data_IF_351108135246
#
_entry.id   IF_351108135246
#
_cell.length_a   1.000
_cell.length_b   1.000
_cell.length_c   1.000
_cell.angle_alpha   90.00
_cell.angle_beta   90.00
_cell.angle_gamma   90.00
#
_symmetry.space_group_name_H-M   'P 1'
#
loop_
_entity.id
_entity.type
_entity.pdbx_description
1 polymer ?
#
# COMPACT_ATOMS: atom_id res chain seq x y z
N UNK A 1 8.88 1.53 99.26
CA UNK A 1 8.15 2.03 97.69
C UNK A 1 9.35 2.46 96.95
N UNK A 2 9.57 1.58 96.72
CA UNK A 2 10.78 1.53 94.74
C UNK A 2 10.26 2.15 93.85
N UNK A 3 10.65 3.70 93.73
CA UNK A 3 10.61 3.94 91.99
C UNK A 3 11.11 3.17 90.94
N UNK A 4 10.82 2.39 89.63
CA UNK A 4 11.67 2.16 88.68
C UNK A 4 12.65 3.18 87.70
N UNK A 5 13.50 2.65 86.91
CA UNK A 5 14.70 3.37 86.38
C UNK A 5 13.69 3.53 85.23
N UNK A 6 14.72 5.04 84.74
CA UNK A 6 14.12 5.23 83.79
C UNK A 6 15.29 4.99 81.86
N UNK A 7 14.57 4.51 81.28
CA UNK A 7 14.69 4.33 80.16
C UNK A 7 15.24 5.08 78.77
N UNK A 8 16.90 5.30 78.72
CA UNK A 8 17.00 6.16 78.17
C UNK A 8 16.97 5.89 76.37
N UNK A 9 16.00 6.35 75.50
CA UNK A 9 15.49 5.65 73.85
C UNK A 9 17.12 6.55 73.53
N UNK A 10 17.75 6.05 72.66
CA UNK A 10 18.94 6.66 71.52
C UNK A 10 17.96 6.38 70.39
N UNK A 11 17.61 7.81 69.93
CA UNK A 11 17.01 8.16 68.40
C UNK A 11 18.23 7.48 67.26
N UNK A 12 18.72 6.44 66.80
CA UNK A 12 18.88 6.67 65.41
C UNK A 12 18.73 7.11 64.16
N UNK A 13 18.97 8.23 63.79
CA UNK A 13 18.82 9.02 62.32
C UNK A 13 19.30 7.95 61.62
N UNK A 14 18.70 7.45 61.19
CA UNK A 14 19.01 7.05 59.20
C UNK A 14 18.76 8.28 58.26
N UNK A 15 19.83 8.79 57.67
CA UNK A 15 19.71 9.50 56.57
C UNK A 15 19.89 8.45 55.46
N UNK A 16 18.22 8.69 54.61
CA UNK A 16 18.11 7.90 53.43
C UNK A 16 18.54 8.97 52.34
N UNK A 17 20.18 8.30 51.82
CA UNK A 17 19.86 9.25 49.99
C UNK A 17 19.13 8.77 49.51
N UNK A 18 17.84 9.26 49.21
CA UNK A 18 17.48 9.33 47.54
C UNK A 18 17.73 9.93 46.52
N UNK A 19 18.56 8.76 45.74
CA UNK A 19 19.10 8.91 44.65
C UNK A 19 18.23 9.24 43.86
N UNK A 20 17.98 10.41 43.14
CA UNK A 20 16.85 10.82 42.03
C UNK A 20 17.93 10.44 40.44
N UNK A 21 17.27 9.33 39.94
CA UNK A 21 17.41 9.22 38.75
C UNK A 21 17.10 9.54 37.55
N UNK A 22 17.90 10.48 37.22
CA UNK A 22 17.08 12.09 36.63
C UNK A 22 17.68 11.29 35.39
N UNK A 23 16.57 10.63 34.41
CA UNK A 23 16.16 9.99 33.04
C UNK A 23 16.33 11.36 31.82
N UNK A 24 17.45 11.63 31.47
CA UNK A 24 18.09 12.64 30.64
C UNK A 24 17.07 12.18 29.27
N UNK A 25 16.69 13.25 28.61
CA UNK A 25 15.81 12.45 27.78
C UNK A 25 17.15 11.89 25.99
N UNK A 26 16.87 10.76 25.66
CA UNK A 26 18.02 10.69 24.57
C UNK A 26 17.84 11.55 23.56
N UNK A 27 18.72 12.53 23.65
CA UNK A 27 19.04 13.48 22.57
C UNK A 27 19.24 12.36 21.23
N UNK A 28 18.22 12.73 20.23
CA UNK A 28 18.80 12.14 19.02
C UNK A 28 19.73 12.63 18.12
N UNK A 29 20.21 11.64 17.88
CA UNK A 29 21.98 11.75 17.18
C UNK A 29 22.06 12.48 15.82
N UNK A 30 23.15 13.25 15.56
CA UNK A 30 22.90 14.09 14.46
C UNK A 30 22.33 13.30 13.33
N UNK A 31 23.05 11.75 13.56
CA UNK A 31 22.93 10.99 12.61
C UNK A 31 21.32 10.38 12.40
N UNK A 32 20.32 10.60 13.45
CA UNK A 32 19.48 10.20 13.40
C UNK A 32 18.69 11.90 12.35
N UNK A 33 19.08 12.42 12.53
CA UNK A 33 18.54 14.05 12.17
C UNK A 33 19.12 13.83 10.50
N UNK A 34 20.06 13.72 10.33
CA UNK A 34 20.50 13.31 9.06
C UNK A 34 20.11 12.60 8.46
N UNK A 35 19.68 11.38 8.89
CA UNK A 35 18.74 10.51 8.28
C UNK A 35 17.60 10.80 7.55
N UNK A 36 16.94 11.50 8.15
CA UNK A 36 15.43 12.66 8.12
C UNK A 36 15.52 13.46 7.13
N UNK A 37 16.81 13.77 6.94
CA UNK A 37 17.01 14.90 5.93
C UNK A 37 17.56 14.34 4.22
N UNK A 38 17.77 13.61 4.64
CA UNK A 38 18.16 12.94 3.30
C UNK A 38 17.02 12.34 2.05
N UNK A 39 15.73 11.71 3.04
CA UNK A 39 14.58 11.07 2.18
C UNK A 39 13.90 12.08 1.10
N UNK A 40 13.98 12.04 -0.17
CA UNK A 40 13.79 12.98 -0.99
C UNK A 40 12.54 12.47 -2.04
N UNK A 41 11.63 12.46 -1.43
CA UNK A 41 10.28 11.89 -2.02
C UNK A 41 10.07 13.02 -3.40
N UNK A 42 9.78 11.96 -4.31
CA UNK A 42 9.43 12.26 -5.81
C UNK A 42 7.80 12.28 -5.81
N UNK A 43 7.13 13.58 -5.81
CA UNK A 43 5.79 13.30 -6.60
C UNK A 43 5.58 12.96 -7.86
N UNK A 44 5.00 11.74 -7.75
CA UNK A 44 4.54 10.64 -9.22
C UNK A 44 2.80 11.64 -9.45
N UNK A 45 2.26 12.35 -8.98
CA UNK A 45 1.20 13.37 -9.38
C UNK A 45 1.00 14.37 -9.06
N UNK A 46 0.81 15.65 -10.09
CA UNK A 46 1.97 16.71 -10.07
C UNK A 46 0.13 17.56 -9.74
N UNK A 47 -0.63 17.10 -9.13
CA UNK A 47 -2.03 17.42 -9.05
C UNK A 47 -3.11 18.58 -10.03
N UNK A 48 -2.20 18.21 -11.21
CA UNK A 48 -2.83 19.05 -11.90
C UNK A 48 -3.95 18.03 -13.28
N UNK A 49 -3.08 16.87 -13.99
CA UNK A 49 -3.12 16.25 -14.91
C UNK A 49 -2.67 15.27 -14.43
N UNK A 50 -3.27 14.41 -15.44
CA UNK A 50 -2.51 12.50 -15.86
C UNK A 50 -1.29 12.74 -16.33
N UNK A 51 -0.25 13.79 -16.51
CA UNK A 51 0.78 13.72 -16.96
C UNK A 51 1.93 12.80 -16.56
N UNK A 52 2.44 12.08 -17.24
CA UNK A 52 3.49 10.41 -16.95
C UNK A 52 2.11 9.59 -16.48
N UNK A 53 1.31 9.61 -16.65
CA UNK A 53 0.35 8.05 -16.37
C UNK A 53 -0.61 7.71 -17.59
N UNK A 54 -0.84 6.30 -18.39
CA UNK A 54 -1.27 6.33 -19.20
C UNK A 54 -2.51 4.87 -18.73
N UNK A 55 -3.62 5.42 -18.63
CA UNK A 55 -5.04 4.55 -18.81
C UNK A 55 -5.00 3.23 -19.29
N UNK A 56 -5.07 1.84 -19.04
CA UNK A 56 -5.27 0.64 -19.71
C UNK A 56 -6.89 0.44 -19.15
N UNK A 57 -7.66 0.39 -19.66
CA UNK A 57 -8.83 -0.32 -19.58
C UNK A 57 -9.77 -1.32 -20.58
N UNK A 58 -10.43 -2.51 -19.24
CA UNK A 58 -10.56 -3.67 -20.27
C UNK A 58 -11.76 -3.45 -21.40
N UNK A 59 -11.23 -4.17 -22.22
CA UNK A 59 -12.44 -3.63 -23.87
C UNK A 59 -11.89 -2.23 -25.00
N UNK A 60 -10.79 -1.64 -24.16
CA UNK A 60 -10.71 -0.23 -24.65
C UNK A 60 -8.72 -0.40 -25.34
N UNK A 61 -8.37 -0.04 -25.88
CA UNK A 61 -7.02 0.46 -26.15
C UNK A 61 -6.42 1.40 -25.28
N UNK A 62 -5.11 0.95 -25.32
CA UNK A 62 -4.11 1.56 -24.68
C UNK A 62 -3.90 3.15 -24.70
N UNK A 63 -4.17 3.83 -23.67
CA UNK A 63 -4.55 5.45 -23.97
C UNK A 63 -5.51 5.65 -23.89
N UNK A 64 -6.32 5.02 -24.18
CA UNK A 64 -7.94 5.20 -24.12
C UNK A 64 -8.49 5.77 -22.83
N UNK A 65 -8.89 6.52 -22.15
CA UNK A 65 -9.43 7.04 -21.11
C UNK A 65 -10.38 6.92 -20.81
N UNK A 66 -11.57 5.51 -21.27
CA UNK A 66 -13.06 5.40 -21.69
C UNK A 66 -13.85 6.47 -20.46
N UNK A 67 -14.79 6.88 -20.76
CA UNK A 67 -16.01 7.75 -20.07
C UNK A 67 -15.51 8.57 -19.06
N UNK A 68 -13.97 9.31 -19.34
CA UNK A 68 -13.46 10.08 -18.54
C UNK A 68 -13.08 9.74 -16.69
N UNK A 69 -12.88 7.93 -16.78
CA UNK A 69 -12.43 7.05 -16.05
C UNK A 69 -11.84 7.68 -14.65
N UNK A 70 -10.15 8.34 -15.52
CA UNK A 70 -9.05 8.56 -14.70
C UNK A 70 -9.49 10.57 -14.67
N UNK A 71 -9.55 10.91 -14.57
CA UNK A 71 -9.31 12.36 -13.87
C UNK A 71 -8.84 13.11 -12.99
N UNK A 72 -8.26 14.51 -13.23
CA UNK A 72 -7.62 15.26 -11.72
C UNK A 72 -8.82 16.35 -11.91
N UNK A 73 -9.37 16.70 -10.45
CA UNK A 73 -10.36 17.79 -10.39
C UNK A 73 -9.83 18.53 -8.76
N UNK A 74 -10.12 19.26 -8.47
CA UNK A 74 -9.64 20.02 -7.50
C UNK A 74 -8.12 19.55 -6.55
N UNK A 75 -7.25 19.39 -7.53
CA UNK A 75 -5.61 18.85 -7.14
C UNK A 75 -6.10 17.53 -6.76
N UNK A 76 -7.11 16.47 -7.20
CA UNK A 76 -7.29 15.16 -6.42
C UNK A 76 -7.18 14.53 -7.87
N UNK A 77 -6.55 13.04 -7.94
CA UNK A 77 -7.24 12.60 -9.09
C UNK A 77 -7.80 11.63 -8.30
N UNK A 78 -9.31 11.83 -9.07
CA UNK A 78 -10.34 11.13 -9.27
C UNK A 78 -10.42 9.89 -9.78
N UNK A 79 -10.43 8.59 -9.85
CA UNK A 79 -11.82 7.26 -10.16
C UNK A 79 -12.78 7.67 -9.91
N UNK A 80 -13.58 7.62 -11.24
CA UNK A 80 -15.53 8.03 -11.31
C UNK A 80 -15.79 6.76 -12.71
N UNK A 81 -17.37 7.15 -12.75
CA UNK A 81 -18.07 6.26 -13.01
C UNK A 81 -18.92 6.87 -13.64
N UNK A 82 -19.20 8.28 -13.48
CA UNK A 82 -20.60 8.77 -13.74
C UNK A 82 -20.78 8.92 -15.19
N UNK A 83 -19.93 8.43 -16.19
CA UNK A 83 -19.67 8.19 -17.51
C UNK A 83 -20.55 6.51 -18.09
N UNK A 84 -20.42 5.92 -17.00
CA UNK A 84 -21.00 4.59 -16.95
C UNK A 84 -22.48 4.29 -16.86
N UNK A 85 -23.20 3.67 -17.99
CA UNK A 85 -24.64 3.52 -17.72
C UNK A 85 -24.46 2.41 -17.24
N UNK A 86 -23.40 1.37 -17.17
CA UNK A 86 -23.29 0.00 -16.02
C UNK A 86 -21.66 -0.39 -16.41
N UNK A 87 -21.23 -0.85 -15.34
CA UNK A 87 -19.76 -1.27 -15.02
C UNK A 87 -19.53 -1.97 -16.31
N UNK A 88 -20.09 -3.42 -16.41
CA UNK A 88 -20.08 -4.50 -17.18
C UNK A 88 -18.24 -4.94 -17.32
N UNK A 89 -17.75 -4.78 -16.43
CA UNK A 89 -16.53 -5.48 -15.78
C UNK A 89 -15.46 -4.62 -16.60
N UNK A 90 -15.99 -3.37 -16.37
CA UNK A 90 -14.94 -2.73 -17.41
C UNK A 90 -13.63 -1.86 -16.32
N UNK A 91 -12.93 -3.11 -16.17
CA UNK A 91 -12.17 -2.35 -14.80
C UNK A 91 -10.60 -1.62 -15.57
N UNK A 92 -10.09 -1.30 -14.89
CA UNK A 92 -9.15 -0.46 -15.41
C UNK A 92 -7.65 0.05 -14.34
N UNK A 93 -6.36 0.81 -14.96
CA UNK A 93 -5.39 0.40 -14.54
C UNK A 93 -4.64 1.99 -14.86
N UNK A 94 -4.57 2.90 -13.80
CA UNK A 94 -4.08 3.88 -14.23
C UNK A 94 -2.13 3.80 -14.41
N UNK A 95 -1.62 3.66 -15.03
CA UNK A 95 0.33 3.29 -15.76
C UNK A 95 0.54 4.43 -15.05
N UNK A 96 1.61 4.21 -14.25
CA UNK A 96 2.91 5.24 -14.07
C UNK A 96 3.88 4.94 -15.12
N UNK A 97 4.68 5.94 -15.97
CA UNK A 97 5.61 6.06 -17.34
C UNK A 97 6.66 4.91 -16.90
N UNK A 98 7.49 4.45 -15.77
CA UNK A 98 8.81 4.41 -15.38
C UNK A 98 8.40 3.07 -14.60
N UNK A 99 9.35 2.53 -14.83
CA UNK A 99 9.39 1.22 -13.87
C UNK A 99 10.42 1.46 -12.59
N UNK A 100 10.08 0.45 -11.76
CA UNK A 100 11.07 0.42 -10.42
C UNK A 100 11.54 -0.70 -9.63
N UNK A 101 12.30 -1.03 -8.77
CA UNK A 101 12.89 -2.07 -8.64
C UNK A 101 12.96 -1.65 -6.71
N UNK A 102 13.74 -0.99 -6.32
CA UNK A 102 13.99 -0.32 -4.91
C UNK A 102 13.08 0.36 -4.90
N UNK A 103 11.92 0.92 -4.09
CA UNK A 103 11.92 1.94 -3.78
C UNK A 103 10.31 2.12 -2.14
N UNK A 104 10.51 3.20 -1.77
CA UNK A 104 8.76 3.30 -1.53
C UNK A 104 7.85 4.02 -1.83
N UNK A 105 6.87 3.86 -2.14
CA UNK A 105 5.11 4.15 -2.71
C UNK A 105 4.51 4.53 -1.90
N UNK A 106 3.80 6.19 -1.57
CA UNK A 106 2.64 5.82 -0.72
C UNK A 106 1.80 6.95 -1.63
N UNK A 107 0.83 6.52 -1.09
CA UNK A 107 -0.77 7.23 -1.69
C UNK A 107 -1.56 7.60 -0.42
N UNK A 108 -2.31 8.84 -0.56
CA UNK A 108 -3.47 9.12 0.66
C UNK A 108 -4.44 8.60 -0.17
N UNK A 109 -5.52 7.71 -0.10
CA UNK A 109 -6.69 7.68 -0.58
C UNK A 109 -8.12 7.88 0.19
N UNK A 110 -8.89 7.58 -0.70
CA UNK A 110 -10.24 7.54 0.13
C UNK A 110 -11.55 6.91 -0.95
N UNK A 111 -12.56 6.45 -0.54
CA UNK A 111 -13.56 5.80 -1.31
C UNK A 111 -14.62 6.68 -0.87
N UNK A 112 -14.91 7.43 -1.95
CA UNK A 112 -16.38 8.52 -2.36
C UNK A 112 -17.82 7.88 -2.88
N UNK A 113 -18.70 8.26 -2.62
CA UNK A 113 -19.55 8.11 -3.44
C UNK A 113 -20.56 6.52 -3.71
N UNK A 114 -21.43 6.19 -4.17
CA UNK A 114 -21.52 5.00 -4.71
C UNK A 114 -21.31 3.78 -5.47
N UNK A 115 -21.13 2.60 -5.66
CA UNK A 115 -20.57 1.66 -6.59
C UNK A 115 -21.07 2.29 -7.77
N UNK A 116 -20.39 1.93 -9.03
CA UNK A 116 -21.22 1.93 -10.08
C UNK A 116 -22.13 0.90 -10.31
N UNK A 117 -22.95 1.04 -11.19
CA UNK A 117 -24.06 0.13 -11.12
C UNK A 117 -23.66 -1.22 -12.04
N UNK A 118 -23.91 -2.24 -11.76
CA UNK A 118 -23.48 -3.57 -11.87
C UNK A 118 -22.23 -3.78 -11.82
N UNK A 119 -21.45 -3.06 -10.71
CA UNK A 119 -20.57 -3.56 -10.12
C UNK A 119 -20.30 -4.84 -9.63
N UNK A 120 -19.10 -5.74 -9.15
CA UNK A 120 -19.62 -6.89 -8.50
C UNK A 120 -19.34 -6.60 -7.03
N UNK A 121 -20.07 -7.37 -6.16
CA UNK A 121 -20.22 -7.07 -4.82
C UNK A 121 -19.15 -6.80 -3.99
N UNK A 122 -17.75 -8.04 -4.41
CA UNK A 122 -16.49 -8.20 -3.70
C UNK A 122 -15.84 -6.50 -4.35
N UNK A 123 -16.09 -5.77 -4.89
CA UNK A 123 -15.57 -4.53 -5.54
C UNK A 123 -16.19 -3.41 -5.02
N UNK A 124 -17.15 -3.67 -3.70
CA UNK A 124 -17.27 -2.05 -3.43
C UNK A 124 -16.35 -1.76 -2.67
N UNK A 125 -15.90 -0.47 -2.68
CA UNK A 125 -14.88 -0.09 -1.80
C UNK A 125 -13.72 -0.95 -1.99
N UNK A 126 -13.32 -0.99 -3.35
CA UNK A 126 -11.91 -1.78 -4.08
C UNK A 126 -11.29 -1.27 -4.73
N UNK A 127 -9.65 -0.83 -4.58
CA UNK A 127 -9.21 -0.59 -5.26
C UNK A 127 -7.73 -0.86 -5.37
N UNK A 128 -6.06 -1.10 -5.34
CA UNK A 128 -5.07 -0.96 -5.54
C UNK A 128 -4.15 -0.23 -5.92
N UNK A 129 -2.94 -0.64 -5.41
CA UNK A 129 -1.04 -0.35 -6.14
C UNK A 129 -1.03 -1.45 -6.47
N UNK A 130 -0.30 -1.20 -8.07
CA UNK A 130 -0.18 -2.74 -8.50
C UNK A 130 1.16 -2.55 -8.33
N UNK A 131 2.63 -3.30 -7.73
CA UNK A 131 3.30 -2.94 -8.26
C UNK A 131 4.65 -4.44 -8.09
N UNK A 132 5.41 -4.43 -8.97
CA UNK A 132 6.00 -5.34 -10.13
C UNK A 132 5.24 -5.55 -11.26
N UNK A 133 4.08 -4.67 -11.57
CA UNK A 133 3.10 -4.77 -12.81
C UNK A 133 4.12 -5.32 -14.10
N UNK A 134 3.33 -6.55 -14.91
CA UNK A 134 4.00 -6.51 -16.61
C UNK A 134 3.48 -4.93 -16.37
N UNK A 135 3.88 -4.36 -17.88
CA UNK A 135 3.95 -3.27 -18.90
C UNK A 135 2.42 -3.17 -19.41
N UNK A 136 1.95 -2.44 -19.47
CA UNK A 136 0.72 -1.75 -20.13
C UNK A 136 0.27 -2.47 -21.67
N UNK A 137 1.79 -2.22 -22.32
CA UNK A 137 2.03 -2.72 -23.85
C UNK A 137 1.37 -4.71 -23.95
N UNK A 138 2.27 -4.82 -22.90
CA UNK A 138 1.97 -6.46 -22.63
C UNK A 138 0.37 -6.64 -22.79
N UNK A 139 -0.43 -6.15 -22.24
CA UNK A 139 -1.67 -7.05 -21.83
C UNK A 139 -2.82 -6.76 -23.23
N UNK A 140 -3.13 -7.76 -22.85
CA UNK A 140 -4.38 -8.31 -24.01
C UNK A 140 -5.57 -6.96 -24.02
N UNK A 141 -6.43 -6.82 -25.09
CA UNK A 141 -7.79 -5.62 -24.67
C UNK A 141 -8.85 -6.27 -23.92
N UNK A 142 -8.84 -7.59 -23.58
CA UNK A 142 -9.52 -7.98 -22.59
C UNK A 142 -9.12 -8.62 -21.42
N UNK A 143 -7.89 -8.32 -21.23
CA UNK A 143 -7.47 -8.76 -20.02
C UNK A 143 -7.97 -7.59 -18.69
N UNK A 144 -8.47 -8.17 -17.93
CA UNK A 144 -9.02 -7.29 -16.31
C UNK A 144 -8.04 -6.75 -15.37
N UNK A 145 -6.78 -7.73 -15.60
CA UNK A 145 -5.95 -6.94 -14.46
C UNK A 145 -4.27 -7.54 -14.79
N UNK A 146 -3.11 -6.93 -14.93
CA UNK A 146 -1.67 -6.84 -15.17
C UNK A 146 -1.39 -8.35 -14.43
N UNK A 147 -0.50 -8.78 -14.07
CA UNK A 147 0.23 -9.96 -13.60
C UNK A 147 1.17 -8.99 -13.22
N UNK A 148 0.59 -9.26 -11.47
CA UNK A 148 1.29 -7.69 -10.99
C UNK A 148 1.37 -8.52 -9.20
N UNK A 149 1.80 -8.10 -8.50
CA UNK A 149 1.77 -7.94 -6.65
C UNK A 149 0.85 -7.01 -6.74
N UNK A 150 -0.89 -6.98 -5.89
CA UNK A 150 -1.50 -6.04 -5.72
C UNK A 150 -1.30 -5.40 -4.15
N UNK A 151 -1.01 -4.53 -3.40
CA UNK A 151 -1.82 -3.77 -2.60
C UNK A 151 -3.41 -3.40 -2.59
N UNK A 152 -4.02 -4.16 -2.35
CA UNK A 152 -5.67 -4.24 -2.01
C UNK A 152 -5.99 -3.32 -0.94
N UNK A 153 -6.51 -2.02 -1.54
CA UNK A 153 -7.25 -0.76 -1.00
C UNK A 153 -8.48 -1.47 -0.66
N UNK A 154 -8.95 -1.45 0.43
CA UNK A 154 -10.18 -1.52 0.60
C UNK A 154 -11.14 -0.53 2.06
N UNK A 155 -11.97 -0.46 1.35
CA UNK A 155 -13.09 0.40 3.04
C UNK A 155 -14.70 -0.29 3.24
N UNK A 156 -14.24 -0.03 4.59
CA UNK A 156 -15.58 -0.61 5.17
C UNK A 156 -16.85 -0.40 4.71
N UNK A 157 -17.54 -1.31 4.96
CA UNK A 157 -19.25 -1.57 4.50
C UNK A 157 -19.71 -1.02 5.70
N UNK A 158 -19.66 -0.34 7.08
CA UNK A 158 -19.61 -0.16 8.02
C UNK A 158 -20.48 -1.34 9.08
N UNK A 159 -20.30 -2.53 8.08
CA UNK A 159 -20.68 -3.72 8.89
C UNK A 159 -19.74 -4.44 9.38
N UNK A 160 -18.96 -5.00 8.94
CA UNK A 160 -17.84 -6.40 9.30
C UNK A 160 -16.42 -5.54 9.06
N UNK A 161 -15.62 -6.31 9.87
CA UNK A 161 -14.11 -6.16 9.57
C UNK A 161 -13.83 -6.55 8.49
N UNK A 162 -12.83 -5.38 7.69
CA UNK A 162 -12.59 -5.44 7.08
C UNK A 162 -11.14 -4.57 6.31
N UNK A 163 -9.86 -5.63 6.54
CA UNK A 163 -8.60 -4.86 5.91
C UNK A 163 -8.32 -3.89 4.83
N UNK A 164 -7.65 -3.13 5.08
CA UNK A 164 -7.17 -2.34 3.71
C UNK A 164 -5.19 -2.89 3.70
N UNK A 165 -4.59 -2.44 2.97
CA UNK A 165 -3.31 -2.83 2.54
C UNK A 165 -3.39 -4.35 2.40
N UNK A 166 -3.99 -4.95 1.91
CA UNK A 166 -4.18 -6.71 1.67
C UNK A 166 -3.27 -7.28 0.60
N UNK A 167 -2.60 -8.35 0.34
CA UNK A 167 -2.31 -8.82 -0.73
C UNK A 167 -2.94 -9.89 -1.85
N UNK A 168 -2.88 -9.22 -3.24
CA UNK A 168 -3.43 -10.31 -3.68
C UNK A 168 -2.86 -10.05 -4.99
N UNK A 169 -2.66 -11.32 -5.97
CA UNK A 169 -1.90 -11.85 -6.94
C UNK A 169 -2.04 -12.29 -8.54
N UNK A 170 -3.19 -11.35 -8.75
CA UNK A 170 -3.36 -11.38 -9.84
C UNK A 170 -2.20 -11.98 -11.38
N UNK A 171 -1.91 -13.60 -11.38
CA UNK A 171 -0.91 -13.44 -12.49
C UNK A 171 0.08 -14.36 -11.60
N UNK A 172 0.65 -13.82 -10.25
CA UNK A 172 1.71 -14.24 -9.32
C UNK A 172 1.61 -15.06 -8.21
N UNK A 173 2.83 -15.01 -7.54
CA UNK A 173 2.88 -15.98 -5.94
C UNK A 173 3.62 -14.91 -5.39
N UNK A 174 3.41 -15.07 -4.17
CA UNK A 174 4.60 -14.90 -3.10
C UNK A 174 4.95 -15.73 -2.55
N UNK A 175 6.27 -15.81 -1.11
CA UNK A 175 6.59 -15.78 -0.44
C UNK A 175 6.43 -15.68 1.32
N UNK A 176 5.83 -16.33 1.50
CA UNK A 176 5.48 -15.76 3.11
C UNK A 176 6.12 -17.04 4.85
N UNK A 177 7.05 -16.81 4.90
CA UNK A 177 7.68 -17.30 5.93
C UNK A 177 8.94 -18.13 4.69
N UNK A 178 8.40 -19.43 5.00
CA UNK A 178 9.17 -20.35 3.80
C UNK A 178 7.98 -21.38 3.00
N UNK A 179 6.86 -20.40 2.85
CA UNK A 179 5.69 -20.98 2.46
C UNK A 179 5.41 -20.43 0.81
N UNK A 180 4.97 -20.68 -0.30
CA UNK A 180 4.94 -20.36 -1.31
C UNK A 180 3.54 -20.18 -1.43
N UNK A 181 2.77 -18.83 -1.30
CA UNK A 181 1.61 -18.88 -0.97
C UNK A 181 0.82 -18.96 -2.47
N UNK A 182 -0.31 -19.33 -2.53
CA UNK A 182 -0.79 -19.63 -3.90
C UNK A 182 -2.39 -19.33 -3.81
N UNK A 183 -3.05 -18.72 -2.25
CA UNK A 183 -4.21 -17.89 -2.21
C UNK A 183 -4.23 -16.84 -3.08
N UNK A 184 -5.13 -16.68 -3.88
CA UNK A 184 -5.58 -15.11 -4.75
C UNK A 184 -5.48 -13.55 -3.24
N UNK A 185 -5.94 -13.80 -2.74
CA UNK A 185 -5.58 -12.94 -1.48
C UNK A 185 -5.45 -13.22 -0.15
N UNK A 186 -4.41 -12.33 0.46
CA UNK A 186 -3.78 -12.80 1.56
C UNK A 186 -4.36 -11.35 2.48
N UNK A 187 -5.36 -11.48 4.27
CA UNK A 187 -5.41 -10.41 4.70
C UNK A 187 -3.74 -9.88 5.12
N UNK A 188 -4.08 -8.47 5.02
CA UNK A 188 -3.16 -7.55 6.40
C UNK A 188 -3.93 -7.83 7.39
N UNK A 189 -2.86 -7.02 8.70
CA UNK A 189 -3.07 -6.87 10.12
C UNK A 189 -4.08 -5.65 10.25
N UNK A 190 -3.62 -4.91 9.22
CA UNK A 190 -4.86 -3.22 9.43
C UNK A 190 -5.97 -3.40 9.97
N UNK A 191 -6.49 -2.30 10.38
CA UNK A 191 -7.79 -1.79 10.93
C UNK A 191 -8.92 -1.66 9.67
N UNK A 192 -9.65 -2.10 9.81
CA UNK A 192 -10.89 -1.39 8.91
C UNK A 192 -10.81 0.22 9.30
N UNK A 193 -11.33 0.92 7.64
CA UNK A 193 -11.20 2.25 7.93
C UNK A 193 -12.57 2.65 7.18
N UNK A 194 -13.46 3.49 7.56
CA UNK A 194 -14.64 3.21 7.30
C UNK A 194 -15.12 4.76 6.67
N UNK A 195 -16.37 5.51 5.85
CA UNK A 195 -16.57 5.98 5.43
C UNK A 195 -15.89 6.64 4.33
N UNK A 196 -15.39 8.21 4.31
CA UNK A 196 -14.59 8.75 3.19
C UNK A 196 -13.46 9.02 3.83
N UNK A 197 -12.66 8.78 4.68
CA UNK A 197 -11.56 9.26 5.54
C UNK A 197 -10.02 8.65 4.81
N UNK A 198 -9.02 9.97 4.78
CA UNK A 198 -8.23 9.72 3.83
C UNK A 198 -7.43 9.00 4.56
N UNK A 199 -6.83 8.04 3.61
CA UNK A 199 -6.10 6.58 4.78
C UNK A 199 -4.55 6.99 3.66
N UNK A 200 -3.33 6.49 4.61
CA UNK A 200 -2.30 6.42 3.79
C UNK A 200 -1.71 5.03 3.47
N UNK A 201 -1.73 3.96 2.57
CA UNK A 201 -0.99 3.52 1.98
C UNK A 201 0.09 3.37 1.42
N UNK A 202 1.24 2.54 2.45
CA UNK A 202 2.88 2.85 1.79
C UNK A 202 3.33 1.14 1.51
N UNK A 203 4.08 1.31 0.26
CA UNK A 203 4.88 0.09 0.19
C UNK A 203 5.92 0.54 -0.21
N UNK A 204 7.09 -0.77 1.06
CA UNK A 204 8.33 -0.74 0.68
C UNK A 204 8.47 -1.99 -0.33
N UNK A 205 9.03 -2.06 -1.36
CA UNK A 205 9.92 -2.30 -2.39
C UNK A 205 11.55 -2.83 -2.54
N UNK A 206 11.96 -3.90 -2.27
CA UNK A 206 13.40 -3.88 -2.18
C UNK A 206 13.67 -5.66 -3.30
N UNK A 207 13.44 -5.11 -4.04
CA UNK A 207 13.61 -6.27 -6.07
C UNK A 207 12.57 -7.39 -5.39
N UNK A 208 13.13 -8.39 -5.52
CA UNK A 208 12.59 -9.74 -4.94
C UNK A 208 12.86 -10.04 -3.75
N UNK A 209 13.84 -9.54 -3.11
CA UNK A 209 13.98 -9.90 -1.71
C UNK A 209 13.08 -9.32 -0.77
N UNK A 210 12.52 -8.41 -0.35
CA UNK A 210 11.31 -8.22 0.19
C UNK A 210 10.13 -7.01 -0.09
N UNK A 211 9.30 -7.18 0.13
CA UNK A 211 8.00 -5.99 -0.11
C UNK A 211 7.04 -6.11 1.48
N UNK A 212 7.05 -4.66 1.62
CA UNK A 212 6.32 -4.49 2.84
C UNK A 212 5.07 -3.37 3.03
N UNK A 213 3.80 -4.02 3.61
CA UNK A 213 2.40 -3.02 3.21
C UNK A 213 2.36 -2.59 4.80
N UNK A 214 2.59 -1.02 4.59
CA UNK A 214 2.23 -0.05 5.60
C UNK A 214 0.98 0.51 5.76
N UNK A 215 0.42 0.97 6.66
CA UNK A 215 -1.05 1.47 6.63
C UNK A 215 -0.96 2.98 7.73
N UNK A 216 -0.75 3.89 7.10
CA UNK A 216 -0.97 5.12 8.53
C UNK A 216 0.26 5.01 8.87
N UNK A 217 1.53 4.23 8.37
CA UNK A 217 3.40 4.17 9.43
C UNK A 217 3.42 2.70 10.04
N UNK A 218 2.19 2.12 9.95
CA UNK A 218 2.18 0.39 10.70
C UNK A 218 2.63 0.09 9.52
N UNK A 219 3.23 -1.02 10.18
CA UNK A 219 3.24 -2.24 9.08
C UNK A 219 2.48 -3.10 9.10
N UNK A 220 2.08 -3.36 8.13
CA UNK A 220 0.34 -4.74 8.42
C UNK A 220 1.18 -5.81 7.81
N UNK A 221 2.09 -5.96 6.66
CA UNK A 221 2.07 -7.25 5.80
C UNK A 221 3.41 -7.21 5.34
N UNK A 222 3.68 -8.26 5.17
CA UNK A 222 5.18 -8.63 4.65
C UNK A 222 5.56 -9.76 4.08
N UNK A 223 6.32 -10.06 3.10
CA UNK A 223 6.94 -11.35 2.08
C UNK A 223 7.73 -10.98 1.24
N UNK A 224 8.18 -11.91 0.88
CA UNK A 224 9.32 -11.84 -0.43
C UNK A 224 9.18 -12.76 -1.53
N UNK A 225 10.28 -13.15 -2.19
CA UNK A 225 10.05 -13.50 -3.88
C UNK A 225 8.79 -12.95 -4.35
N UNK A 226 8.30 -12.15 -4.67
CA UNK A 226 7.39 -12.34 -5.66
C UNK A 226 7.86 -12.35 -6.75
N UNK A 227 7.21 -13.46 -7.43
CA UNK A 227 6.74 -14.35 -8.89
C UNK A 227 6.35 -14.79 -9.47
N UNK A 228 6.08 -14.55 -11.04
CA UNK A 228 4.78 -15.21 -11.89
C UNK A 228 4.46 -16.58 -11.59
N UNK A 229 3.33 -16.79 -11.61
CA UNK A 229 2.79 -18.00 -11.46
C UNK A 229 2.69 -18.68 -12.55
N UNK A 230 3.64 -19.74 -12.54
CA UNK A 230 3.79 -20.90 -13.43
C UNK A 230 2.44 -21.51 -13.91
N UNK A 231 1.29 -21.44 -13.27
CA UNK A 231 -0.06 -22.39 -13.65
C UNK A 231 -0.93 -21.11 -14.24
N UNK A 232 -0.94 -20.07 -14.59
CA UNK A 232 -1.52 -18.87 -15.14
C UNK A 232 -0.84 -19.44 -16.96
N UNK A 233 -1.42 -19.21 -17.73
CA UNK A 233 -1.35 -19.28 -18.75
C UNK A 233 -0.79 -17.99 -19.43
N UNK A 234 -0.72 -16.57 -18.58
CA UNK A 234 -0.43 -15.12 -19.00
C UNK A 234 1.10 -15.20 -18.79
N UNK A 235 0.77 -15.31 -17.52
CA UNK A 235 2.13 -15.52 -16.41
C UNK A 235 2.89 -16.41 -17.14
N UNK A 236 2.77 -17.42 -18.13
CA UNK A 236 3.81 -18.68 -18.47
C UNK A 236 4.34 -17.87 -19.68
N UNK A 237 3.61 -17.30 -20.36
CA UNK A 237 4.22 -16.54 -21.57
C UNK A 237 5.22 -15.36 -21.18
N UNK A 238 4.59 -14.62 -19.97
CA UNK A 238 5.94 -13.89 -19.66
C UNK A 238 6.69 -14.23 -19.02
N UNK A 239 6.97 -15.20 -18.20
CA UNK A 239 8.21 -15.94 -17.74
C UNK A 239 8.87 -16.58 -19.03
N UNK A 240 8.33 -16.74 -20.03
CA UNK A 240 9.50 -17.51 -21.57
C UNK A 240 9.62 -16.29 -22.07
N UNK A 241 8.83 -14.77 -22.33
CA UNK A 241 9.84 -13.87 -22.50
C UNK A 241 10.85 -13.17 -21.73
N UNK A 242 10.99 -13.60 -20.36
CA UNK A 242 11.76 -12.81 -19.43
C UNK A 242 12.72 -13.35 -19.29
N UNK A 243 12.60 -15.00 -19.40
CA UNK A 243 13.56 -16.16 -18.99
C UNK A 243 13.75 -16.64 -17.49
N UNK A 244 12.71 -15.61 -16.80
CA UNK A 244 12.73 -15.71 -15.53
C UNK A 244 11.28 -15.96 -14.56
N UNK A 245 11.18 -16.33 -13.42
CA UNK A 245 9.20 -16.22 -13.18
C UNK A 245 9.85 -15.06 -11.94
N UNK A 246 11.11 -14.67 -11.53
CA UNK A 246 11.34 -13.95 -10.42
C UNK A 246 11.19 -12.43 -10.76
N UNK A 247 10.23 -11.88 -10.19
CA UNK A 247 9.84 -10.44 -10.33
C UNK A 247 10.79 -9.85 -9.36
N UNK A 248 11.82 -8.60 -9.72
CA UNK A 248 12.48 -7.63 -9.16
C UNK A 248 12.27 -6.04 -9.74
N UNK A 249 11.71 -5.86 -10.53
CA UNK A 249 10.68 -4.60 -10.79
C UNK A 249 9.92 -4.94 -11.37
N UNK A 250 9.16 -3.65 -11.92
CA UNK A 250 8.08 -3.49 -12.70
C UNK A 250 7.14 -2.86 -12.50
N UNK A 251 6.33 -2.25 -13.62
CA UNK A 251 5.38 -0.99 -13.32
C UNK A 251 4.59 -1.18 -12.09
N UNK A 252 4.68 0.68 -12.09
CA UNK A 252 3.36 1.05 -11.03
C UNK A 252 2.10 1.35 -11.38
N UNK A 253 1.06 0.86 -11.21
CA UNK A 253 -0.75 1.39 -11.67
C UNK A 253 -1.18 1.37 -10.35
N UNK A 254 -2.51 2.47 -10.45
CA UNK A 254 -3.60 2.30 -9.30
C UNK A 254 -4.74 1.88 -9.99
N UNK A 255 -5.87 1.29 -9.38
CA UNK A 255 -6.55 0.51 -9.75
C UNK A 255 -7.99 1.27 -9.84
N UNK A 256 -8.88 0.61 -10.94
CA UNK A 256 -10.65 1.43 -11.12
C UNK A 256 -11.57 -0.17 -11.00
N UNK A 257 -12.10 -0.17 -9.80
CA UNK A 257 -13.02 -1.44 -9.54
C UNK A 257 -14.45 -1.48 -9.66
N UNK A 258 -14.96 0.02 -10.27
CA UNK A 258 -16.29 0.02 -10.10
C UNK A 258 -16.97 0.89 -9.09
N UNK A 259 -15.74 1.01 -8.15
CA UNK A 259 -16.28 2.08 -6.68
C UNK A 259 -15.77 3.08 -6.65
N UNK A 260 -16.02 4.61 -7.00
CA UNK A 260 -15.28 5.91 -7.16
C UNK A 260 -13.73 6.06 -5.54
N UNK A 261 -12.91 6.11 -6.21
CA UNK A 261 -11.80 6.45 -5.11
C UNK A 261 -11.16 7.50 -5.53
N UNK A 262 -10.51 8.30 -4.78
CA UNK A 262 -9.59 9.65 -4.67
C UNK A 262 -8.56 9.60 -4.36
N UNK A 263 -7.16 10.25 -5.20
CA UNK A 263 -5.96 9.85 -4.58
C UNK A 263 -5.61 11.42 -4.32
N UNK A 264 -5.28 11.94 -3.04
CA UNK A 264 -4.49 13.47 -3.22
C UNK A 264 -3.20 13.44 -3.37
N UNK A 265 -2.67 11.93 -2.73
CA UNK A 265 -1.10 11.87 -3.02
C UNK A 265 -0.44 10.90 -3.71
N UNK A 266 0.64 10.91 -4.24
CA UNK A 266 0.69 9.61 -5.11
C UNK A 266 2.70 10.11 -4.64
N UNK A 267 2.81 9.52 -3.94
CA UNK A 267 4.62 10.05 -4.04
C UNK A 267 5.46 8.67 -3.93
N UNK A 268 6.77 8.92 -4.66
CA UNK A 268 7.60 7.64 -4.35
C UNK A 268 9.27 8.05 -3.87
N UNK A 269 9.78 7.20 -2.74
CA UNK A 269 11.08 7.66 -2.52
C UNK A 269 12.15 6.19 -3.42
N UNK A 270 12.80 6.67 -3.81
CA UNK A 270 13.62 5.94 -5.01
C UNK A 270 15.10 5.19 -3.73
N UNK A 271 15.16 3.80 -3.72
CA UNK A 271 15.82 3.51 -2.86
C UNK A 271 17.12 2.51 -3.70
N UNK A 272 17.30 2.62 -5.02
CA UNK A 272 17.75 2.20 -5.76
C UNK A 272 19.03 2.80 -5.62
N UNK A 273 19.91 3.38 -4.80
CA UNK A 273 21.13 4.56 -4.44
C UNK A 273 21.67 3.63 -3.49
#
# INVERSE_FOLDING_TARGET
MRLPPTLLCVRTVLSGAMLFLIVVPGALTAQDTAKAESEKWISLFNGKNLEGWTPKIRYHDLGENFANTFRVEDGVLKVGYDGYAEFKETFGHLFYKDSFSHYRIRVEYRFVGEQAKGGPGWALRNSGIMVHGERPETMSKGQDFPASIEVQLLGGDGKTPRTTSNLCTPGTNVVMGEKLILAHCTNSKSKTFHGDEWVTAEVEVKGSEVVRHLVNGELVLEYNQPQLDDRDAHAKELIQKAGTKMLSSGSISLQSESHPVEFRKVELLDLSK
#
